data_IF_878234814051
#
_entry.id   IF_878234814051
#
_cell.length_a   1.000
_cell.length_b   1.000
_cell.length_c   1.000
_cell.angle_alpha   90.00
_cell.angle_beta   90.00
_cell.angle_gamma   90.00
#
_symmetry.space_group_name_H-M   'P 1'
#
loop_
_entity.id
_entity.type
_entity.pdbx_description
1 polymer ?
#
# COMPACT_ATOMS: atom_id res chain seq x y z
N UNK A 1 10.27 -1.36 -5.81
CA UNK A 1 10.74 -0.05 -4.38
C UNK A 1 11.99 -0.09 -4.17
N UNK A 2 12.80 1.01 -4.48
CA UNK A 2 14.36 1.29 -4.34
C UNK A 2 14.11 2.42 -3.06
N UNK A 3 14.86 1.90 -1.96
CA UNK A 3 14.96 2.59 -0.93
C UNK A 3 16.61 2.89 -0.25
N UNK A 4 16.90 3.98 0.13
CA UNK A 4 18.53 4.89 0.45
C UNK A 4 18.71 4.51 1.36
N UNK A 5 19.83 4.29 2.17
CA UNK A 5 20.07 5.39 3.48
C UNK A 5 21.40 5.63 3.54
N UNK A 6 21.38 7.01 3.56
CA UNK A 6 22.55 7.98 3.62
C UNK A 6 22.83 8.64 4.57
N UNK A 7 24.45 8.64 4.33
CA UNK A 7 24.71 9.69 6.08
C UNK A 7 24.20 11.19 5.55
N UNK A 8 24.84 11.84 6.82
CA UNK A 8 24.28 13.48 6.73
C UNK A 8 25.44 14.08 5.11
N UNK A 9 26.23 13.22 4.92
CA UNK A 9 27.10 14.32 3.57
C UNK A 9 26.69 13.62 2.27
N UNK A 10 25.73 12.79 2.42
CA UNK A 10 24.99 11.99 1.13
C UNK A 10 25.75 10.69 0.89
N UNK A 11 26.53 10.12 1.46
CA UNK A 11 26.95 8.52 1.08
C UNK A 11 26.06 8.08 1.44
N UNK A 12 25.56 6.99 0.72
CA UNK A 12 25.18 5.96 0.55
C UNK A 12 25.58 5.27 1.73
N UNK A 13 24.99 4.48 2.97
CA UNK A 13 25.44 3.75 3.99
C UNK A 13 24.94 2.19 3.73
N UNK A 14 23.88 2.24 2.74
CA UNK A 14 22.97 1.34 2.06
C UNK A 14 22.40 1.16 1.11
N UNK A 15 21.85 -0.07 0.21
CA UNK A 15 20.80 0.46 -0.56
C UNK A 15 19.90 -0.95 -0.22
N UNK A 16 18.45 -1.17 -1.01
CA UNK A 16 17.76 -2.31 -0.98
C UNK A 16 16.94 -1.89 -1.68
N UNK A 17 16.01 -3.01 -2.46
CA UNK A 17 15.26 -3.41 -3.17
C UNK A 17 13.96 -4.05 -2.66
N UNK A 18 12.43 -3.45 -2.75
CA UNK A 18 11.31 -4.06 -1.81
C UNK A 18 10.90 -4.65 -2.99
N UNK A 19 10.07 -5.64 -3.71
CA UNK A 19 9.25 -5.93 -4.52
C UNK A 19 8.83 -7.06 -5.30
N UNK A 20 8.71 -7.42 -6.64
CA UNK A 20 8.31 -8.48 -7.64
C UNK A 20 9.00 -8.59 -8.94
N UNK A 21 8.84 -9.28 -9.72
CA UNK A 21 8.93 -9.41 -11.04
C UNK A 21 8.49 -7.65 -11.91
N UNK A 22 7.19 -7.65 -11.60
CA UNK A 22 6.47 -6.92 -12.26
C UNK A 22 6.97 -4.94 -11.65
N UNK A 23 6.20 -3.85 -12.25
CA UNK A 23 6.21 -2.78 -11.76
C UNK A 23 5.64 -2.64 -10.44
N UNK A 24 6.41 -1.87 -9.42
CA UNK A 24 6.21 -1.70 -8.32
C UNK A 24 6.94 -0.03 -7.97
N UNK A 25 5.97 0.66 -7.15
CA UNK A 25 5.48 2.50 -7.03
C UNK A 25 6.32 2.35 -5.35
N UNK A 26 6.16 3.08 -4.87
CA UNK A 26 6.81 3.86 -3.32
C UNK A 26 6.30 4.82 -3.26
N UNK A 27 5.07 5.37 -2.21
CA UNK A 27 5.00 7.00 -2.20
C UNK A 27 4.63 7.51 -0.55
N UNK A 28 4.78 6.16 0.17
CA UNK A 28 4.88 6.64 1.53
C UNK A 28 5.66 6.04 2.45
N UNK A 29 6.44 6.38 3.32
CA UNK A 29 7.09 6.07 4.58
C UNK A 29 7.08 6.30 6.03
N UNK A 30 7.27 6.13 7.02
CA UNK A 30 7.48 6.25 7.93
C UNK A 30 8.09 5.29 9.21
N UNK A 31 8.33 6.73 9.82
CA UNK A 31 9.48 5.81 10.69
C UNK A 31 9.14 5.84 12.67
N UNK A 32 8.67 4.18 12.90
CA UNK A 32 7.76 3.93 14.30
C UNK A 32 9.17 4.46 15.62
N UNK A 33 8.58 4.74 16.53
CA UNK A 33 9.09 4.90 17.62
C UNK A 33 10.42 3.87 18.10
N UNK A 34 9.97 2.81 17.74
CA UNK A 34 10.83 1.51 17.94
C UNK A 34 11.62 1.59 17.02
N UNK A 35 12.12 2.15 15.95
CA UNK A 35 13.25 2.37 14.96
C UNK A 35 12.72 1.19 13.54
N UNK A 36 11.86 0.88 13.34
CA UNK A 36 11.28 0.15 12.09
C UNK A 36 11.12 1.22 11.38
N UNK A 37 11.10 0.49 10.41
CA UNK A 37 10.47 1.82 8.95
C UNK A 37 9.73 1.40 8.20
N UNK A 38 8.61 1.90 7.87
CA UNK A 38 7.15 1.16 7.52
C UNK A 38 7.62 1.91 5.87
N UNK A 39 7.16 1.02 4.91
CA UNK A 39 6.96 1.94 3.14
C UNK A 39 6.05 1.36 2.94
N UNK A 40 5.33 1.87 1.74
CA UNK A 40 4.00 1.95 1.00
C UNK A 40 3.60 2.25 -0.55
N UNK A 41 3.36 1.39 -1.07
CA UNK A 41 3.18 2.00 -2.13
C UNK A 41 2.31 0.74 -3.07
N UNK A 42 2.26 0.70 -4.17
CA UNK A 42 1.44 -0.69 -5.00
C UNK A 42 2.22 -1.16 -6.15
N UNK A 43 1.79 -2.48 -6.31
CA UNK A 43 2.72 -3.61 -6.97
C UNK A 43 1.33 -4.10 -7.81
N UNK A 44 2.31 -4.33 -9.36
CA UNK A 44 1.85 -5.47 -10.26
C UNK A 44 2.61 -7.01 -9.88
N UNK A 45 3.34 -7.09 -9.00
CA UNK A 45 3.49 -8.61 -8.88
C UNK A 45 3.03 -9.23 -7.57
N UNK A 46 2.18 -10.43 -8.43
CA UNK A 46 1.88 -11.55 -7.59
C UNK A 46 0.22 -11.09 -7.48
N UNK A 47 -0.36 -10.21 -7.90
CA UNK A 47 -2.00 -9.44 -7.49
C UNK A 47 -2.29 -9.77 -9.26
N UNK A 48 -3.63 -9.62 -9.17
CA UNK A 48 -4.59 -8.94 -10.44
C UNK A 48 -4.19 -8.20 -11.04
N UNK A 49 -3.97 -6.83 -10.62
CA UNK A 49 -3.90 -5.61 -10.84
C UNK A 49 -2.69 -4.96 -10.05
N UNK A 50 -3.05 -3.53 -9.85
CA UNK A 50 -1.99 -2.60 -9.08
C UNK A 50 -2.92 -2.64 -7.21
N UNK A 51 -2.24 -3.49 -6.70
CA UNK A 51 -3.24 -3.54 -5.10
C UNK A 51 -1.69 -2.92 -4.61
N UNK A 52 -2.31 -2.34 -3.17
CA UNK A 52 -1.24 -1.83 -2.22
C UNK A 52 0.06 -2.86 -1.57
N UNK A 53 1.04 -2.07 -1.42
CA UNK A 53 2.04 -3.03 -1.21
C UNK A 53 2.63 -2.37 -0.01
N UNK A 54 2.44 -2.79 1.38
CA UNK A 54 2.92 -2.24 2.38
C UNK A 54 4.42 -3.12 3.02
N UNK A 55 5.24 -2.46 4.03
CA UNK A 55 6.21 -3.27 4.17
C UNK A 55 6.66 -2.60 5.34
N UNK A 56 7.33 -3.72 6.22
CA UNK A 56 7.76 -3.13 7.66
C UNK A 56 9.44 -3.49 7.48
N UNK A 57 10.08 -3.02 7.99
CA UNK A 57 11.68 -3.28 7.93
C UNK A 57 12.05 -3.10 9.06
N UNK A 58 13.24 -3.09 9.34
CA UNK A 58 14.56 -3.26 10.45
C UNK A 58 15.88 -1.89 9.79
N UNK A 59 16.49 -1.70 10.59
CA UNK A 59 17.44 -0.06 10.82
C UNK A 59 17.89 -1.07 9.77
N UNK A 60 18.49 -2.23 9.24
CA UNK A 60 19.07 -2.64 8.80
C UNK A 60 19.09 -2.87 6.89
N UNK A 61 17.54 -2.93 7.04
CA UNK A 61 16.50 -3.16 6.12
C UNK A 61 15.75 -4.30 5.35
N UNK A 62 16.28 -5.24 6.49
CA UNK A 62 15.72 -6.41 6.25
C UNK A 62 14.28 -6.30 6.76
N UNK A 63 13.56 -7.27 5.77
CA UNK A 63 12.13 -7.36 6.17
C UNK A 63 11.43 -7.84 7.14
N UNK A 64 10.45 -7.53 7.99
CA UNK A 64 10.20 -8.01 9.54
C UNK A 64 8.59 -8.90 8.91
N UNK A 65 8.08 -8.05 7.79
CA UNK A 65 6.60 -8.54 7.07
C UNK A 65 6.33 -7.31 5.62
N UNK A 66 5.82 -8.15 5.09
CA UNK A 66 5.18 -7.62 4.18
C UNK A 66 3.53 -7.65 3.95
N UNK A 67 2.79 -7.05 3.04
CA UNK A 67 1.47 -7.35 2.55
C UNK A 67 0.90 -6.71 1.37
N UNK A 68 0.14 -7.46 0.94
CA UNK A 68 -0.48 -7.05 -0.39
C UNK A 68 -1.90 -7.39 -0.27
N UNK A 69 -2.86 -5.81 -0.65
CA UNK A 69 -3.86 -5.42 -0.51
C UNK A 69 -4.99 -5.00 -1.23
N UNK A 70 -5.76 -5.46 -2.22
CA UNK A 70 -6.51 -5.27 -3.13
C UNK A 70 -7.84 -4.67 -2.20
N UNK A 71 -9.00 -3.74 -3.08
CA UNK A 71 -10.09 -3.22 -1.91
C UNK A 71 -11.29 -4.43 -2.46
N UNK A 72 -12.16 -4.82 -0.96
CA UNK A 72 -12.61 -5.47 -1.04
C UNK A 72 -14.06 -5.13 -2.18
N UNK A 73 -14.40 -4.35 -2.78
CA UNK A 73 -15.53 -3.21 -3.00
C UNK A 73 -16.63 -4.12 -3.72
N UNK A 74 -16.34 -5.38 -4.20
CA UNK A 74 -16.60 -6.41 -5.31
C UNK A 74 -16.77 -6.23 -6.57
N UNK A 75 -15.80 -5.40 -7.15
CA UNK A 75 -15.46 -5.96 -8.25
C UNK A 75 -14.76 -6.33 -9.20
N UNK A 76 -14.53 -6.65 -10.40
CA UNK A 76 -13.62 -7.61 -10.47
C UNK A 76 -12.25 -6.68 -10.82
N UNK A 77 -11.43 -7.89 -9.19
CA UNK A 77 -10.03 -7.18 -9.21
C UNK A 77 -9.15 -6.91 -10.39
N UNK A 78 -9.78 -7.72 -11.87
CA UNK A 78 -8.74 -7.08 -13.10
C UNK A 78 -8.57 -5.50 -13.17
N UNK A 79 -9.86 -4.92 -13.20
CA UNK A 79 -10.31 -3.51 -13.34
C UNK A 79 -9.86 -2.66 -12.15
N UNK A 80 -9.94 -2.78 -11.18
CA UNK A 80 -9.69 -1.97 -10.15
C UNK A 80 -8.05 -1.89 -9.93
N UNK A 81 -7.87 -0.57 -9.70
CA UNK A 81 -6.27 -0.05 -9.12
C UNK A 81 -6.61 0.34 -7.63
N UNK A 82 -5.87 0.09 -6.66
CA UNK A 82 -5.83 0.07 -5.42
C UNK A 82 -4.41 0.91 -5.04
N UNK A 83 -4.49 2.00 -5.04
CA UNK A 83 -3.13 3.08 -5.05
C UNK A 83 -2.54 3.69 -3.71
N UNK A 84 -1.93 2.65 -2.90
CA UNK A 84 -1.54 3.49 -1.57
C UNK A 84 -0.84 4.74 -2.22
N UNK A 85 -1.22 5.84 -1.39
CA UNK A 85 -0.38 7.68 -1.31
C UNK A 85 0.44 7.80 -0.18
N UNK A 86 0.11 7.30 1.24
CA UNK A 86 1.01 7.67 2.33
C UNK A 86 0.51 6.10 3.72
N UNK A 87 1.36 6.79 4.28
CA UNK A 87 1.48 5.72 5.50
C UNK A 87 2.16 6.51 7.32
N UNK A 88 1.84 6.10 7.82
CA UNK A 88 1.57 6.35 9.22
C UNK A 88 2.00 5.42 10.45
N UNK A 89 2.88 5.51 10.82
CA UNK A 89 3.28 4.33 11.86
C UNK A 89 2.12 4.69 13.51
N UNK A 90 1.53 3.59 13.67
CA UNK A 90 0.62 3.94 14.86
C UNK A 90 1.87 3.65 16.17
N UNK A 91 1.45 4.26 17.24
CA UNK A 91 2.14 3.92 18.85
C UNK A 91 2.24 2.55 19.37
N UNK A 92 1.20 1.48 18.91
CA UNK A 92 0.85 0.01 18.64
C UNK A 92 2.04 -0.50 18.14
N UNK A 93 2.75 -0.18 17.19
CA UNK A 93 3.77 -0.46 16.64
C UNK A 93 3.53 -1.39 15.34
N UNK A 94 1.74 -0.99 14.88
CA UNK A 94 1.18 -0.98 13.73
C UNK A 94 1.77 0.26 12.45
N UNK A 95 0.41 0.49 11.69
CA UNK A 95 0.65 1.33 10.36
C UNK A 95 -0.91 1.22 10.36
N UNK A 96 -1.00 2.80 10.15
CA UNK A 96 -2.23 3.46 8.90
C UNK A 96 -1.88 3.52 7.60
N UNK A 97 -2.34 2.84 6.42
CA UNK A 97 -2.22 3.56 5.10
C UNK A 97 -3.29 4.05 4.30
N UNK A 98 -3.29 5.15 3.59
CA UNK A 98 -3.77 5.83 2.99
C UNK A 98 -3.64 5.89 1.82
N UNK A 99 -4.83 5.30 0.70
CA UNK A 99 -4.58 4.50 -0.73
C UNK A 99 -5.92 4.87 -1.11
N UNK A 100 -6.16 5.53 -2.51
CA UNK A 100 -7.34 5.27 -3.81
C UNK A 100 -7.58 3.78 -4.19
N UNK A 101 -8.87 4.00 -4.66
CA UNK A 101 -9.61 2.83 -4.91
C UNK A 101 -10.60 2.86 -6.18
N UNK A 102 -10.48 2.44 -7.13
CA UNK A 102 -10.96 2.56 -8.77
C UNK A 102 -10.55 2.23 -9.80
N UNK A 103 -11.01 2.53 -10.86
CA UNK A 103 -10.61 2.16 -12.07
C UNK A 103 -10.46 2.92 -13.20
N UNK A 104 -9.28 3.30 -14.32
CA UNK A 104 -9.06 4.01 -14.98
C UNK A 104 -9.29 3.56 -16.26
N UNK A 105 -9.90 2.82 -16.12
CA UNK A 105 -10.40 1.62 -17.59
C UNK A 105 -11.84 2.39 -18.88
N UNK A 106 -11.49 3.51 -19.52
CA UNK A 106 -12.56 3.98 -20.26
C UNK A 106 -13.86 3.28 -20.67
N UNK A 107 -13.43 1.73 -21.10
CA UNK A 107 -14.27 0.74 -21.39
C UNK A 107 -14.86 -0.46 -20.48
N UNK A 108 -14.21 0.29 -19.14
CA UNK A 108 -14.99 -0.87 -17.81
C UNK A 108 -15.92 0.15 -17.19
N UNK A 109 -16.98 0.46 -17.32
CA UNK A 109 -17.67 1.39 -16.25
C UNK A 109 -18.86 0.02 -15.54
N UNK A 110 -18.49 -0.19 -14.09
CA UNK A 110 -19.37 -1.98 -14.01
C UNK A 110 -20.10 -0.82 -12.41
N UNK A 111 -21.14 -1.54 -12.48
CA UNK A 111 -22.62 -0.89 -11.07
C UNK A 111 -21.74 -1.95 -10.02
N UNK A 112 -21.34 -2.05 -8.48
CA UNK A 112 -21.84 -2.88 -8.00
C UNK A 112 -22.06 -2.91 -6.60
N UNK A 113 -23.12 -3.53 -6.17
CA UNK A 113 -23.85 -3.28 -4.59
C UNK A 113 -24.49 -2.61 -4.67
N UNK A 114 -25.12 -3.03 -3.47
CA UNK A 114 -26.53 -2.30 -3.17
C UNK A 114 -27.64 -0.86 -3.53
N UNK A 115 -26.27 -0.01 -3.23
CA UNK A 115 -26.59 1.82 -3.32
C UNK A 115 -25.67 2.38 -4.55
N UNK A 116 -25.52 1.34 -5.82
CA UNK A 116 -24.91 1.61 -7.20
C UNK A 116 -23.97 2.74 -7.59
N UNK A 117 -23.06 1.84 -6.79
CA UNK A 117 -21.14 2.51 -6.69
C UNK A 117 -20.99 1.88 -7.77
N UNK A 118 -19.81 2.68 -8.38
CA UNK A 118 -19.58 3.00 -9.85
C UNK A 118 -17.94 2.86 -9.87
N UNK A 119 -17.08 1.25 -10.18
CA UNK A 119 -16.12 1.26 -10.16
C UNK A 119 -15.01 2.47 -10.95
N UNK A 120 -15.47 3.51 -11.82
CA UNK A 120 -14.65 4.53 -11.73
C UNK A 120 -15.02 5.41 -11.25
N UNK A 121 -15.55 5.41 -10.39
CA UNK A 121 -15.50 6.26 -9.14
C UNK A 121 -14.63 6.37 -7.98
N UNK A 122 -13.07 6.82 -7.90
CA UNK A 122 -12.15 6.32 -6.22
C UNK A 122 -12.50 6.80 -5.45
N UNK A 123 -12.64 5.97 -4.27
CA UNK A 123 -13.10 6.25 -3.50
C UNK A 123 -11.49 6.47 -2.29
N UNK A 124 -11.99 6.68 -1.44
CA UNK A 124 -10.26 6.66 -0.55
C UNK A 124 -10.90 5.43 0.25
N UNK A 125 -9.61 4.76 0.67
CA UNK A 125 -9.26 3.22 0.93
C UNK A 125 -8.12 3.28 2.19
N UNK A 126 -8.92 3.41 3.71
CA UNK A 126 -7.94 3.13 4.85
C UNK A 126 -8.07 1.58 5.13
N UNK A 127 -6.60 1.40 5.49
CA UNK A 127 -6.29 0.11 5.43
C UNK A 127 -5.62 0.05 7.16
N UNK A 128 -5.42 -0.49 8.32
CA UNK A 128 -4.66 -0.33 9.46
C UNK A 128 -4.01 -2.26 9.81
N UNK A 129 -3.02 -2.02 9.84
CA UNK A 129 -2.01 -3.12 10.21
C UNK A 129 -1.82 -2.77 11.87
N UNK A 130 -1.59 -4.08 12.45
CA UNK A 130 -0.98 -4.50 13.89
C UNK A 130 0.49 -4.28 13.65
N UNK A 131 1.24 -4.65 14.60
CA UNK A 131 2.66 -4.64 14.74
C UNK A 131 3.01 -5.81 14.36
N UNK A 132 2.81 -7.08 13.79
CA UNK A 132 2.95 -8.54 12.65
C UNK A 132 2.65 -8.32 11.51
N UNK A 133 1.78 -7.16 11.04
CA UNK A 133 1.17 -7.01 9.67
C UNK A 133 0.06 -7.69 9.58
N UNK A 134 -0.58 -8.12 10.21
CA UNK A 134 -2.11 -8.80 10.36
C UNK A 134 -3.27 -7.31 10.25
N UNK A 135 -4.26 -7.68 9.23
CA UNK A 135 -5.25 -6.68 9.10
C UNK A 135 -5.63 -6.67 10.36
N UNK A 136 -6.12 -5.35 10.58
CA UNK A 136 -6.98 -5.21 11.96
C UNK A 136 -8.19 -4.54 11.48
N UNK A 137 -8.39 -3.19 10.48
CA UNK A 137 -9.92 -2.92 10.03
C UNK A 137 -9.14 -2.40 8.43
N UNK A 138 -9.75 -2.56 7.79
CA UNK A 138 -9.87 -1.95 6.66
C UNK A 138 -11.64 -1.05 6.12
N UNK A 139 -11.50 -0.14 5.36
CA UNK A 139 -12.82 1.16 4.89
C UNK A 139 -12.48 1.56 4.03
N UNK A 140 -13.93 1.75 3.21
CA UNK A 140 -13.64 2.72 2.00
C UNK A 140 -14.56 4.06 2.46
N UNK A 141 -13.97 4.84 1.73
CA UNK A 141 -15.23 6.15 2.01
C UNK A 141 -14.62 7.08 0.69
N UNK A 142 -15.62 7.50 0.47
CA UNK A 142 -16.25 8.28 -0.92
C UNK A 142 -17.68 8.02 -1.46
N UNK A 143 -18.08 9.03 -2.02
CA UNK A 143 -20.30 8.67 -2.77
C UNK A 143 -20.20 10.40 -2.94
#
# INVERSE_FOLDING_TARGET
>A
MYLLKMDSTGQIIWKKEYGGSNSDHCFGMDLSSDGFIFLTGHTLSGTKNWDTYTIKINLQGDVVWESKKGNPRGFNPKFIHDEAWDIKATADGGCIVVAGTGDEYGNYNRKCGNDGDNSNTWHVYLIRYNSNGELIWEKTYGG
#
